data_IF_396098035773
#
_entry.id   IF_396098035773
#
_cell.length_a   1.000
_cell.length_b   1.000
_cell.length_c   1.000
_cell.angle_alpha   90.00
_cell.angle_beta   90.00
_cell.angle_gamma   90.00
#
_symmetry.space_group_name_H-M   'P 1'
#
loop_
_entity.id
_entity.type
_entity.pdbx_description
1 polymer ?
#
# COMPACT_ATOMS: atom_id res chain seq x y z
N UNK A 1 27.25 6.11 22.94
CA UNK A 1 26.93 7.33 22.47
C UNK A 1 25.58 7.44 22.36
N UNK A 2 24.74 8.10 23.34
CA UNK A 2 23.20 8.28 22.64
C UNK A 2 23.09 9.07 21.90
N UNK A 3 22.58 8.40 20.68
CA UNK A 3 22.10 9.67 19.87
C UNK A 3 21.64 10.94 19.51
N UNK A 4 21.62 11.58 19.74
CA UNK A 4 21.26 13.12 19.83
C UNK A 4 19.79 13.12 18.77
N UNK A 5 18.80 13.78 19.49
CA UNK A 5 17.47 13.99 18.91
C UNK A 5 17.53 15.20 17.87
N UNK A 6 18.22 15.23 16.67
CA UNK A 6 18.34 16.04 15.56
C UNK A 6 16.74 15.73 15.13
N UNK A 7 16.04 17.01 15.61
CA UNK A 7 15.03 17.64 15.17
C UNK A 7 14.80 17.95 13.72
N UNK A 8 16.03 17.84 12.51
CA UNK A 8 16.12 18.20 11.48
C UNK A 8 15.65 17.30 10.72
N UNK A 9 14.60 18.54 10.27
CA UNK A 9 13.41 17.83 8.67
C UNK A 9 13.89 17.12 7.88
N UNK A 10 13.24 15.94 7.44
CA UNK A 10 13.77 15.29 6.23
C UNK A 10 14.15 15.86 5.16
N UNK A 11 15.24 15.61 4.67
CA UNK A 11 15.16 16.07 3.23
C UNK A 11 13.88 16.05 2.26
N UNK A 12 13.53 16.76 1.11
CA UNK A 12 12.88 16.99 -0.03
C UNK A 12 12.76 15.20 -0.70
N UNK A 13 11.83 14.66 -0.59
CA UNK A 13 12.19 13.56 -1.34
C UNK A 13 11.88 13.94 -3.19
N UNK A 14 12.79 13.43 -3.69
CA UNK A 14 12.99 13.64 -5.45
C UNK A 14 12.68 12.51 -6.46
N UNK A 15 11.70 12.21 -6.79
CA UNK A 15 11.25 11.23 -7.61
C UNK A 15 12.45 11.01 -8.63
N UNK A 16 12.70 9.15 -8.90
CA UNK A 16 13.40 9.25 -10.25
C UNK A 16 12.85 9.93 -11.18
N UNK A 17 13.14 10.36 -12.37
CA UNK A 17 12.76 10.65 -13.61
C UNK A 17 12.36 9.17 -14.10
N UNK A 18 11.14 9.52 -14.80
CA UNK A 18 10.36 8.77 -16.30
C UNK A 18 11.44 7.67 -16.78
N UNK A 19 10.65 6.26 -16.61
CA UNK A 19 11.51 5.79 -17.94
C UNK A 19 11.54 5.95 -19.15
N UNK A 20 12.65 5.91 -19.97
CA UNK A 20 12.60 6.22 -21.45
C UNK A 20 12.36 5.39 -22.38
N UNK A 21 11.95 4.34 -21.73
CA UNK A 21 11.74 3.07 -22.41
C UNK A 21 10.37 3.30 -23.82
N UNK A 22 9.98 2.66 -23.78
CA UNK A 22 8.83 2.47 -25.33
C UNK A 22 8.42 1.08 -24.58
N UNK A 23 7.74 1.18 -24.04
CA UNK A 23 6.26 0.35 -23.27
C UNK A 23 5.16 0.17 -23.61
N UNK A 24 4.20 -0.86 -23.56
CA UNK A 24 3.18 -0.87 -23.94
C UNK A 24 2.36 -0.69 -22.13
N UNK A 25 1.38 0.16 -22.24
CA UNK A 25 0.67 0.71 -21.10
C UNK A 25 -0.50 -0.01 -21.04
N UNK A 26 -0.96 -0.81 -19.97
CA UNK A 26 -2.39 -1.50 -19.52
C UNK A 26 -3.14 0.39 -19.32
N UNK A 27 -4.56 0.22 -20.58
CA UNK A 27 -5.34 1.66 -20.46
C UNK A 27 -6.06 0.69 -19.06
N UNK A 28 -6.04 1.83 -17.91
CA UNK A 28 -6.99 1.45 -16.82
C UNK A 28 -7.62 3.04 -16.71
N UNK A 29 -8.38 2.32 -15.85
CA UNK A 29 -9.53 3.53 -15.64
C UNK A 29 -9.04 4.40 -14.69
N UNK A 30 -9.32 5.40 -14.36
CA UNK A 30 -8.76 6.43 -13.04
C UNK A 30 -10.27 6.59 -12.52
N UNK A 31 -10.50 6.55 -11.84
CA UNK A 31 -11.57 6.93 -10.28
C UNK A 31 -11.24 8.20 -10.03
N UNK A 32 -12.28 9.29 -9.99
CA UNK A 32 -11.76 10.50 -9.08
C UNK A 32 -12.80 10.78 -8.13
N UNK A 33 -11.87 10.76 -7.04
CA UNK A 33 -12.98 10.54 -5.32
C UNK A 33 -13.58 11.96 -5.10
N UNK A 34 -13.26 13.35 -5.96
CA UNK A 34 -14.15 14.48 -6.10
C UNK A 34 -15.63 14.46 -6.23
N UNK A 35 -15.93 13.54 -7.04
CA UNK A 35 -17.27 12.81 -7.41
C UNK A 35 -18.06 12.49 -6.80
N UNK A 36 -17.57 11.40 -5.67
CA UNK A 36 -18.13 10.86 -4.64
C UNK A 36 -19.28 11.33 -4.03
N UNK A 37 -19.25 12.41 -3.56
CA UNK A 37 -20.44 13.20 -2.50
C UNK A 37 -21.06 14.09 -3.59
N UNK A 38 -20.85 14.28 -4.94
CA UNK A 38 -21.84 15.41 -5.63
C UNK A 38 -22.96 14.21 -6.48
N UNK A 39 -24.28 14.94 -5.93
CA UNK A 39 -25.66 14.41 -6.47
C UNK A 39 -25.60 13.59 -7.71
N UNK A 40 -25.73 12.21 -7.52
CA UNK A 40 -25.95 11.11 -8.85
C UNK A 40 -25.01 10.73 -9.50
N UNK A 41 -23.47 11.11 -8.69
CA UNK A 41 -22.65 10.54 -9.72
C UNK A 41 -21.83 9.19 -9.02
N UNK A 42 -22.43 8.74 -7.68
CA UNK A 42 -21.88 7.54 -7.54
C UNK A 42 -22.28 6.62 -8.20
N UNK A 43 -23.41 6.40 -9.11
CA UNK A 43 -23.65 5.32 -9.88
C UNK A 43 -22.54 5.31 -11.19
N UNK A 44 -22.42 6.34 -11.56
CA UNK A 44 -21.17 6.78 -12.52
C UNK A 44 -19.96 5.83 -11.90
N UNK A 45 -19.52 6.32 -10.70
CA UNK A 45 -18.13 5.87 -10.56
C UNK A 45 -17.98 4.30 -9.97
N UNK A 46 -19.39 4.00 -9.57
CA UNK A 46 -19.58 2.06 -9.39
C UNK A 46 -19.70 1.63 -10.94
N UNK A 47 -20.30 2.28 -12.04
CA UNK A 47 -20.11 1.54 -13.23
C UNK A 47 -18.65 1.55 -13.77
N UNK A 48 -17.58 2.43 -13.62
CA UNK A 48 -16.44 2.77 -13.68
C UNK A 48 -15.57 1.70 -12.73
N UNK A 49 -15.78 1.57 -11.54
CA UNK A 49 -15.16 0.31 -10.69
C UNK A 49 -15.47 -1.01 -11.27
N UNK A 50 -16.53 -1.39 -11.33
CA UNK A 50 -17.07 -2.61 -12.07
C UNK A 50 -17.00 -3.23 -13.50
N UNK A 51 -16.22 -1.94 -14.33
CA UNK A 51 -15.95 -2.17 -15.71
C UNK A 51 -14.07 -2.24 -15.01
N UNK A 52 -13.43 -1.57 -13.92
CA UNK A 52 -11.93 -1.92 -13.63
C UNK A 52 -11.83 -3.55 -13.45
N UNK A 53 -12.62 -3.43 -12.18
CA UNK A 53 -12.32 -5.17 -11.81
C UNK A 53 -13.02 -6.04 -12.47
N UNK A 54 -13.65 -6.07 -13.44
CA UNK A 54 -14.17 -6.82 -14.58
C UNK A 54 -12.90 -6.81 -15.50
N UNK A 55 -12.20 -6.24 -16.14
CA UNK A 55 -10.98 -6.28 -16.66
C UNK A 55 -9.83 -6.44 -16.26
N UNK A 56 -8.96 -5.96 -15.89
CA UNK A 56 -7.67 -6.08 -15.60
C UNK A 56 -7.59 -6.68 -14.02
N UNK A 57 -8.29 -5.98 -12.91
CA UNK A 57 -8.30 -6.04 -11.90
C UNK A 57 -7.18 -4.70 -10.95
N UNK A 58 -7.07 -3.66 -11.51
CA UNK A 58 -6.44 -2.33 -11.03
C UNK A 58 -6.97 -1.21 -11.77
N UNK A 59 -6.77 -0.38 -11.16
CA UNK A 59 -7.43 1.01 -11.49
C UNK A 59 -6.34 2.47 -10.68
N UNK A 60 -6.42 3.37 -11.27
CA UNK A 60 -6.19 4.72 -10.39
C UNK A 60 -7.32 4.81 -9.78
N UNK A 61 -6.82 6.14 -9.00
CA UNK A 61 -7.74 7.02 -7.80
C UNK A 61 -7.06 8.23 -8.25
N UNK A 62 -7.84 9.30 -8.18
CA UNK A 62 -7.36 10.76 -8.04
C UNK A 62 -8.19 11.67 -6.88
N UNK A 63 -7.75 12.39 -6.96
CA UNK A 63 -8.37 13.58 -5.77
C UNK A 63 -8.74 12.94 -4.28
N UNK A 64 -7.77 11.88 -3.84
CA UNK A 64 -7.73 11.55 -2.72
C UNK A 64 -8.00 12.07 -1.58
N UNK A 65 -7.49 13.34 -1.43
CA UNK A 65 -7.51 14.62 -0.71
C UNK A 65 -6.60 14.84 0.63
N UNK A 66 -4.84 14.49 -0.17
CA UNK A 66 -3.91 13.96 -0.03
C UNK A 66 -3.00 15.49 -0.49
N UNK A 67 -2.03 16.21 -0.18
CA UNK A 67 -1.68 16.62 -0.81
C UNK A 67 0.14 15.85 -1.83
N UNK A 68 0.84 16.29 -2.54
CA UNK A 68 1.57 15.67 -2.98
C UNK A 68 2.45 16.04 -2.22
N UNK A 69 2.91 16.71 -1.03
CA UNK A 69 3.84 17.12 0.02
C UNK A 69 3.54 15.85 1.33
N UNK A 70 2.31 15.74 1.42
CA UNK A 70 2.40 14.28 2.17
C UNK A 70 2.32 13.36 1.60
N UNK A 71 2.39 12.95 0.36
CA UNK A 71 3.00 11.59 -0.06
C UNK A 71 4.26 11.49 -0.25
N UNK A 72 5.01 12.64 -0.42
CA UNK A 72 6.30 12.79 -0.55
C UNK A 72 7.07 12.74 0.64
N UNK A 73 6.44 13.53 1.90
CA UNK A 73 6.92 13.33 3.09
C UNK A 73 7.26 11.55 4.03
N UNK A 74 5.40 10.87 3.20
CA UNK A 74 5.81 9.33 2.98
C UNK A 74 7.26 8.70 2.59
N UNK A 75 7.69 9.10 1.54
CA UNK A 75 8.77 8.35 0.64
C UNK A 75 9.64 8.95 1.65
N UNK A 76 9.69 10.39 2.13
CA UNK A 76 10.96 10.77 2.38
C UNK A 76 11.52 9.81 3.75
N UNK A 77 10.54 9.51 4.51
CA UNK A 77 10.43 8.62 5.86
C UNK A 77 11.03 7.35 5.39
N UNK A 78 10.87 6.49 4.34
CA UNK A 78 10.88 5.19 3.74
C UNK A 78 12.38 5.60 3.42
N UNK A 79 12.85 6.39 2.60
CA UNK A 79 13.76 6.91 2.27
C UNK A 79 14.78 6.64 3.41
N UNK A 80 14.72 7.54 4.22
CA UNK A 80 15.64 7.43 5.75
C UNK A 80 15.76 6.37 6.50
N UNK A 81 14.92 5.82 6.76
CA UNK A 81 14.23 4.33 7.00
C UNK A 81 15.54 3.37 6.60
N UNK A 82 15.45 3.39 5.13
CA UNK A 82 16.16 2.67 4.34
C UNK A 82 17.69 3.03 4.05
N UNK A 83 17.97 4.18 4.50
CA UNK A 83 19.27 4.70 4.33
C UNK A 83 20.12 4.09 6.02
N UNK A 84 19.68 3.68 6.94
CA UNK A 84 19.99 3.16 8.44
C UNK A 84 20.99 1.62 8.39
N UNK A 85 21.62 1.95 8.74
CA UNK A 85 22.84 0.42 8.47
C UNK A 85 22.12 -1.10 8.82
N UNK A 86 22.58 -1.94 8.28
CA UNK A 86 21.49 -3.27 8.48
C UNK A 86 21.81 -3.87 9.64
N UNK A 87 22.62 -3.57 10.48
CA UNK A 87 22.64 -3.71 11.77
C UNK A 87 21.35 -3.06 12.26
N UNK A 88 21.01 -1.92 12.17
CA UNK A 88 19.90 -0.94 13.11
C UNK A 88 18.85 -1.32 12.29
N UNK A 89 18.58 -1.79 10.98
CA UNK A 89 17.25 -2.62 10.53
C UNK A 89 17.10 -3.73 10.89
N UNK A 90 17.94 -4.59 10.96
CA UNK A 90 17.85 -5.62 11.66
C UNK A 90 17.46 -5.70 13.42
N UNK A 91 17.41 -5.03 14.39
CA UNK A 91 16.86 -4.89 15.90
C UNK A 91 15.07 -4.54 15.23
N UNK A 92 14.64 -4.38 14.59
CA UNK A 92 13.82 -3.99 14.00
C UNK A 92 12.93 -5.13 13.48
N UNK A 93 13.42 -6.34 12.82
CA UNK A 93 13.11 -8.21 12.20
C UNK A 93 11.57 -8.13 12.48
N UNK A 94 10.74 -8.21 11.72
CA UNK A 94 9.66 -8.52 12.05
C UNK A 94 9.91 -10.33 12.31
N UNK A 95 8.90 -10.92 12.69
CA UNK A 95 9.05 -12.28 13.51
C UNK A 95 7.93 -12.84 12.14
N UNK A 96 8.99 -13.25 10.73
CA UNK A 96 8.41 -13.50 9.89
C UNK A 96 7.96 -15.16 10.36
N UNK A 97 8.57 -16.35 10.67
CA UNK A 97 8.30 -17.23 11.00
C UNK A 97 7.48 -17.44 11.97
N UNK A 98 6.50 -16.59 12.57
CA UNK A 98 5.17 -16.53 12.98
C UNK A 98 3.81 -15.77 12.15
N UNK A 99 4.37 -15.65 10.98
CA UNK A 99 3.58 -14.76 10.03
C UNK A 99 3.31 -13.56 10.18
N UNK A 100 3.92 -12.72 11.16
CA UNK A 100 4.03 -11.76 11.58
C UNK A 100 4.53 -10.70 10.53
N UNK A 101 4.69 -10.13 9.77
CA UNK A 101 5.12 -8.99 9.00
C UNK A 101 5.35 -7.48 9.35
N UNK A 102 5.12 -7.46 10.73
CA UNK A 102 5.33 -5.90 11.63
C UNK A 102 6.69 -6.00 12.08
N UNK A 103 6.89 -4.64 11.21
CA UNK A 103 8.18 -4.71 10.89
C UNK A 103 9.30 -5.02 10.39
N UNK A 104 10.48 -4.95 10.05
CA UNK A 104 11.82 -5.42 8.90
C UNK A 104 11.32 -6.77 8.66
N UNK A 105 11.82 -6.71 6.73
CA UNK A 105 12.35 -7.65 6.44
C UNK A 105 13.50 -7.65 5.82
N UNK A 106 14.90 -8.45 6.19
CA UNK A 106 15.93 -8.19 5.05
C UNK A 106 15.93 -8.58 3.63
N UNK A 107 16.84 -8.09 2.76
CA UNK A 107 17.02 -8.81 1.76
C UNK A 107 17.43 -10.32 1.60
N UNK A 108 16.88 -11.30 0.76
CA UNK A 108 17.37 -12.17 0.69
C UNK A 108 16.51 -13.24 1.94
N UNK A 109 15.25 -13.20 2.23
CA UNK A 109 14.39 -13.88 3.33
C UNK A 109 14.05 -14.78 2.55
N UNK A 110 13.72 -14.69 1.07
CA UNK A 110 12.65 -16.11 0.46
C UNK A 110 13.59 -16.32 -0.73
N UNK A 111 13.85 -17.84 -0.85
CA UNK A 111 14.19 -18.38 -2.08
C UNK A 111 12.93 -18.65 -3.14
N UNK A 112 13.46 -18.00 -4.17
CA UNK A 112 12.03 -17.68 -5.25
C UNK A 112 12.06 -18.57 -6.17
N UNK A 113 13.40 -19.51 -6.42
CA UNK A 113 14.09 -20.44 -6.98
C UNK A 113 15.19 -20.99 -6.59
N UNK A 114 14.97 -22.69 -7.04
CA UNK A 114 16.75 -23.16 -6.21
C UNK A 114 17.91 -22.40 -6.39
N UNK A 115 18.32 -21.78 -5.44
CA UNK A 115 19.83 -21.23 -5.70
C UNK A 115 19.68 -19.82 -6.03
N UNK A 116 18.53 -19.32 -6.11
CA UNK A 116 17.67 -17.58 -6.19
C UNK A 116 17.10 -17.26 -5.02
N UNK A 117 17.49 -16.41 -4.09
CA UNK A 117 17.09 -15.56 -3.07
C UNK A 117 16.53 -13.89 -3.96
N UNK A 118 15.44 -13.78 -3.22
CA UNK A 118 14.55 -12.51 -3.47
C UNK A 118 15.47 -11.01 -3.39
N UNK A 119 15.39 -10.14 -3.96
CA UNK A 119 15.96 -8.83 -3.85
C UNK A 119 15.03 -7.76 -3.33
N UNK A 120 14.59 -8.08 -2.45
CA UNK A 120 13.37 -7.51 -1.25
C UNK A 120 13.84 -7.12 -0.19
N UNK A 121 13.50 -6.13 0.05
CA UNK A 121 13.75 -5.67 1.47
C UNK A 121 12.28 -4.91 1.37
N UNK A 122 11.77 -5.07 3.28
CA UNK A 122 10.69 -3.60 2.89
C UNK A 122 10.64 -3.11 4.78
N UNK A 123 9.84 -2.32 5.54
CA UNK A 123 9.40 -2.03 6.74
C UNK A 123 7.57 -1.68 6.60
N UNK A 124 7.43 -2.99 7.33
CA UNK A 124 5.95 -2.87 7.88
C UNK A 124 5.67 -1.74 8.79
N UNK A 125 4.93 -0.65 8.89
CA UNK A 125 3.92 -0.38 10.16
C UNK A 125 2.13 -0.55 9.81
N UNK A 126 2.13 -1.58 11.48
CA UNK A 126 1.29 -1.92 10.97
C UNK A 126 0.02 -0.38 11.45
N UNK A 127 -1.49 -0.96 11.23
CA UNK A 127 -2.36 -0.04 12.12
C UNK A 127 -1.93 0.20 13.41
N UNK A 128 -2.33 1.79 13.66
CA UNK A 128 -1.87 2.57 15.10
C UNK A 128 -3.25 2.29 16.02
N UNK A 129 -3.14 0.63 16.97
CA UNK A 129 -3.98 0.23 17.33
C UNK A 129 -3.46 -0.32 18.27
N UNK A 130 -3.61 -0.27 19.95
CA UNK A 130 -2.94 -1.08 21.26
C UNK A 130 -2.28 -2.60 20.81
N UNK A 131 -3.09 -3.52 20.18
CA UNK A 131 -2.55 -4.83 19.55
C UNK A 131 -1.42 -4.70 18.65
N UNK A 132 -1.33 -3.68 17.82
CA UNK A 132 -0.47 -3.74 16.80
C UNK A 132 1.33 -2.72 17.38
N UNK A 133 0.70 -2.48 18.10
CA UNK A 133 2.32 -1.30 18.93
C UNK A 133 3.33 -2.22 19.05
N UNK A 134 4.25 -1.71 18.47
CA UNK A 134 6.00 -2.59 19.21
C UNK A 134 6.67 -1.64 19.00
N UNK A 135 7.81 -1.96 19.88
CA UNK A 135 9.13 -0.67 19.21
C UNK A 135 9.50 -0.26 17.87
N UNK A 136 9.72 0.60 17.66
CA UNK A 136 9.72 1.05 16.50
C UNK A 136 11.08 1.93 15.82
N UNK A 137 11.91 1.92 14.97
CA UNK A 137 13.24 2.92 14.52
C UNK A 137 12.69 4.30 14.90
N UNK A 138 14.05 4.61 15.47
CA UNK A 138 13.34 6.34 15.86
C UNK A 138 12.89 6.94 14.70
N UNK A 139 13.19 6.97 13.70
CA UNK A 139 12.78 7.48 12.05
C UNK A 139 11.42 7.33 11.80
N UNK A 140 11.17 6.18 12.47
CA UNK A 140 9.32 5.91 12.20
C UNK A 140 8.71 6.42 13.36
N UNK A 141 9.12 6.54 15.12
CA UNK A 141 9.06 6.98 15.83
C UNK A 141 8.67 8.66 15.67
N UNK A 142 9.57 8.83 15.08
CA UNK A 142 9.84 10.80 14.84
C UNK A 142 8.52 11.25 14.55
N UNK A 143 8.21 10.34 12.99
CA UNK A 143 6.81 10.49 12.18
C UNK A 143 6.09 9.94 12.48
N UNK A 144 5.63 9.65 13.61
CA UNK A 144 4.51 8.61 14.22
C UNK A 144 3.32 9.01 13.76
N UNK A 145 2.71 9.98 14.00
CA UNK A 145 1.67 11.13 13.80
C UNK A 145 1.60 11.08 12.55
N UNK A 146 2.31 11.97 11.55
CA UNK A 146 2.16 12.06 10.21
C UNK A 146 1.97 10.65 9.64
N UNK A 147 2.29 9.15 9.89
CA UNK A 147 2.70 8.18 9.09
C UNK A 147 0.87 7.70 9.79
N UNK A 148 0.98 7.99 10.90
CA UNK A 148 -0.58 7.58 11.52
C UNK A 148 -1.67 8.86 10.16
N UNK A 149 -1.68 10.06 10.66
CA UNK A 149 -2.44 10.59 9.65
C UNK A 149 -2.64 10.03 8.41
N UNK A 150 -1.95 9.85 7.87
CA UNK A 150 -1.48 9.03 6.57
C UNK A 150 -2.43 7.84 6.34
N UNK A 151 -2.23 6.80 7.16
CA UNK A 151 -3.09 5.76 7.02
C UNK A 151 -4.68 5.69 7.98
N UNK A 152 -4.86 6.66 8.75
CA UNK A 152 -6.09 6.74 9.34
C UNK A 152 -7.09 7.38 7.76
N UNK A 153 -6.17 8.56 7.36
CA UNK A 153 -7.20 9.36 6.05
C UNK A 153 -7.32 8.28 4.74
N UNK A 154 -6.26 6.88 4.50
CA UNK A 154 -6.62 6.15 3.17
C UNK A 154 -7.34 5.33 3.70
N UNK A 155 -7.72 5.25 4.61
CA UNK A 155 -9.01 4.29 5.44
C UNK A 155 -10.06 5.03 5.04
N UNK A 156 -10.48 6.11 6.14
CA UNK A 156 -11.74 7.11 6.22
C UNK A 156 -12.05 7.65 4.87
N UNK A 157 -10.76 8.01 4.41
CA UNK A 157 -11.62 8.84 2.86
C UNK A 157 -11.49 8.06 1.63
N UNK A 158 -10.46 7.10 1.55
CA UNK A 158 -10.21 6.52 -0.21
C UNK A 158 -11.07 4.99 0.48
N UNK A 159 -10.57 4.13 1.31
CA UNK A 159 -11.10 2.29 1.39
C UNK A 159 -12.14 2.61 1.94
N UNK A 160 -12.94 3.60 2.93
CA UNK A 160 -14.41 3.55 2.95
C UNK A 160 -15.54 3.75 1.92
N UNK A 161 -15.32 4.69 1.25
CA UNK A 161 -16.13 5.16 -0.02
C UNK A 161 -15.59 4.13 -1.04
N UNK A 162 -14.54 3.39 -1.09
CA UNK A 162 -14.41 1.91 -2.43
C UNK A 162 -15.49 1.19 -1.69
N UNK A 163 -15.02 0.89 -0.57
CA UNK A 163 -15.56 -0.60 0.35
C UNK A 163 -17.90 -0.03 -0.56
N UNK A 164 -17.83 1.15 -0.07
CA UNK A 164 -19.77 1.73 -0.29
C UNK A 164 -19.77 1.20 -1.54
N UNK A 165 -18.79 2.01 -2.53
CA UNK A 165 -18.81 1.87 -3.68
C UNK A 165 -19.26 -0.11 -3.97
N UNK A 166 -18.26 -0.61 -3.77
CA UNK A 166 -18.10 -2.45 -4.03
C UNK A 166 -19.94 -2.61 -3.34
N UNK A 167 -20.25 -2.65 -2.20
CA UNK A 167 -21.32 -2.63 -1.48
C UNK A 167 -22.51 -2.76 -2.45
N UNK A 168 -22.27 -1.32 -3.03
CA UNK A 168 -23.68 -0.99 -4.48
C UNK A 168 -23.69 -1.53 -5.73
N UNK A 169 -22.07 -1.96 -5.83
CA UNK A 169 -22.24 -2.73 -7.39
C UNK A 169 -22.81 -4.80 -7.08
N UNK A 170 -22.61 -5.01 -5.85
CA UNK A 170 -22.75 -6.30 -5.20
C UNK A 170 -24.13 -6.13 -4.52
N UNK A 171 -25.10 -5.05 -4.52
CA UNK A 171 -26.52 -5.07 -4.12
C UNK A 171 -26.85 -5.16 -2.87
N UNK A 172 -25.32 -4.78 -1.84
CA UNK A 172 -25.50 -5.27 -0.24
C UNK A 172 -25.72 -3.87 0.01
N UNK A 173 -26.40 -4.19 1.84
CA UNK A 173 -26.60 -2.81 2.40
C UNK A 173 -24.94 -1.87 2.75
N UNK A 174 -24.85 -0.63 2.15
CA UNK A 174 -24.09 -0.07 2.23
C UNK A 174 -22.70 0.53 3.16
N UNK A 175 -22.80 0.01 4.23
CA UNK A 175 -21.75 -0.20 5.32
C UNK A 175 -21.17 -1.75 5.36
N UNK A 176 -21.92 -2.51 4.88
CA UNK A 176 -21.70 -4.17 5.41
C UNK A 176 -20.42 -4.39 5.44
N UNK A 177 -19.71 -3.98 3.92
CA UNK A 177 -18.13 -3.92 3.91
C UNK A 177 -17.45 -3.44 4.29
N UNK A 178 -17.65 -1.93 4.91
CA UNK A 178 -17.02 -1.04 5.58
C UNK A 178 -16.36 -1.06 6.64
N UNK A 179 -17.76 -1.96 7.62
CA UNK A 179 -17.67 -2.52 9.07
C UNK A 179 -17.23 -3.87 8.87
N UNK A 180 -17.01 -4.52 7.69
CA UNK A 180 -16.62 -5.97 7.94
C UNK A 180 -15.10 -6.76 8.34
N UNK A 181 -14.53 -5.72 8.81
CA UNK A 181 -13.24 -6.11 9.69
C UNK A 181 -13.37 -7.54 9.98
N UNK A 182 -12.21 -8.11 9.70
CA UNK A 182 -12.07 -9.84 10.13
C UNK A 182 -11.77 -9.88 11.88
N UNK A 183 -12.74 -10.42 12.63
CA UNK A 183 -12.53 -10.02 13.97
C UNK A 183 -11.41 -11.22 14.66
N UNK A 184 -10.97 -10.87 15.76
CA UNK A 184 -9.92 -11.67 16.19
C UNK A 184 -10.02 -13.25 15.74
N UNK A 185 -11.46 -13.61 16.07
CA UNK A 185 -11.47 -15.49 15.54
C UNK A 185 -11.43 -15.72 14.40
N UNK A 186 -11.58 -14.43 13.27
CA UNK A 186 -11.30 -14.76 11.72
C UNK A 186 -9.57 -14.85 11.93
N UNK A 187 -8.91 -13.62 12.33
CA UNK A 187 -7.76 -13.79 11.90
C UNK A 187 -6.87 -15.10 12.66
N UNK A 188 -7.50 -15.63 13.83
CA UNK A 188 -7.08 -17.07 14.11
C UNK A 188 -7.44 -18.34 13.45
N UNK A 189 -8.22 -18.24 12.49
CA UNK A 189 -8.64 -19.47 11.87
C UNK A 189 -7.84 -19.30 10.32
N UNK A 190 -7.05 -18.15 10.08
CA UNK A 190 -6.00 -17.96 9.08
C UNK A 190 -4.45 -18.28 9.69
N UNK A 191 -4.66 -18.35 11.13
CA UNK A 191 -3.42 -18.55 11.67
C UNK A 191 -2.05 -17.27 11.56
N UNK A 192 -3.11 -15.92 11.81
CA UNK A 192 -2.27 -15.00 11.30
C UNK A 192 -0.93 -15.00 10.59
N UNK A 193 -1.30 -16.35 8.98
CA UNK A 193 -0.26 -15.80 8.33
C UNK A 193 -0.74 -15.10 6.76
N UNK A 194 0.11 -13.96 6.78
CA UNK A 194 0.09 -13.36 5.52
C UNK A 194 0.93 -13.32 5.10
N UNK A 195 1.64 -13.96 3.99
CA UNK A 195 1.85 -14.38 2.77
C UNK A 195 2.97 -16.13 2.23
N UNK A 196 2.68 -16.31 1.23
CA UNK A 196 4.11 -16.72 0.33
C UNK A 196 2.77 -16.79 -1.22
N UNK A 197 3.91 -16.09 -1.83
CA UNK A 197 3.21 -15.90 -3.87
C UNK A 197 1.43 -16.08 -4.04
N UNK A 198 1.74 -14.70 -4.25
CA UNK A 198 -0.14 -14.17 -3.68
C UNK A 198 -0.76 -13.39 -4.70
N UNK A 199 -2.33 -13.06 -5.12
CA UNK A 199 -2.74 -12.19 -4.96
C UNK A 199 -3.09 -11.12 -3.39
N UNK A 200 -3.09 -9.77 -3.34
CA UNK A 200 -2.91 -9.41 -2.10
C UNK A 200 -3.76 -10.24 -1.35
N UNK A 201 -3.58 -9.85 0.12
CA UNK A 201 -4.00 -10.91 1.07
C UNK A 201 -5.62 -9.86 1.96
N UNK A 202 -5.26 -8.20 1.35
CA UNK A 202 -6.08 -7.50 1.82
C UNK A 202 -7.20 -7.32 1.18
N UNK A 203 -8.63 -6.39 1.72
CA UNK A 203 -9.75 -6.45 0.60
C UNK A 203 -9.07 -5.15 -0.41
N UNK A 204 -8.33 -4.08 -0.81
CA UNK A 204 -7.95 -3.45 -1.03
C UNK A 204 -6.66 -2.75 -1.33
N UNK A 205 -5.73 -2.92 -2.01
CA UNK A 205 -4.66 -2.02 -1.66
C UNK A 205 -4.56 -1.31 -2.66
N UNK A 206 -3.32 -0.07 -2.19
CA UNK A 206 -2.75 1.14 -2.65
C UNK A 206 -1.36 1.14 -3.00
N UNK A 207 -0.81 1.11 -4.22
CA UNK A 207 0.51 1.48 -4.46
C UNK A 207 0.65 2.73 -4.69
N UNK A 208 1.12 3.50 -4.07
CA UNK A 208 1.92 4.86 -4.47
C UNK A 208 3.59 4.18 -4.90
N UNK A 209 3.40 4.43 -6.47
CA UNK A 209 4.75 4.16 -6.96
C UNK A 209 5.53 5.30 -7.39
N UNK A 210 7.02 4.71 -7.55
CA UNK A 210 8.06 5.75 -7.72
C UNK A 210 7.66 5.54 -9.48
N UNK A 211 8.28 6.52 -10.26
CA UNK A 211 7.55 6.55 -11.92
C UNK A 211 8.92 5.73 -12.53
N UNK A 212 8.80 4.51 -12.20
CA UNK A 212 10.04 3.31 -12.60
C UNK A 212 9.00 2.57 -12.74
N UNK A 213 8.99 2.00 -14.14
CA UNK A 213 8.00 1.02 -14.90
C UNK A 213 8.46 -0.25 -14.38
N UNK A 214 7.98 -0.57 -13.17
CA UNK A 214 8.07 -1.77 -12.48
C UNK A 214 7.10 -3.30 -11.87
N UNK A 215 5.93 -2.43 -11.91
CA UNK A 215 4.80 -2.95 -11.65
C UNK A 215 4.20 -3.19 -13.06
N UNK A 216 3.91 -4.97 -13.45
CA UNK A 216 3.51 -5.42 -14.77
C UNK A 216 2.11 -5.88 -14.55
N UNK A 217 0.50 -5.73 -14.62
CA UNK A 217 -0.27 -6.84 -14.66
C UNK A 217 -0.06 -7.59 -15.80
N UNK A 218 -0.94 -8.83 -15.07
CA UNK A 218 -1.07 -9.99 -16.54
C UNK A 218 -2.36 -10.21 -16.80
N UNK A 219 -2.78 -9.91 -18.33
CA UNK A 219 -4.24 -9.64 -18.72
C UNK A 219 -4.12 -11.12 -18.79
N UNK A 220 -5.81 -11.23 -18.25
CA UNK A 220 -5.92 -13.28 -18.46
C UNK A 220 -6.37 -13.89 -19.46
N UNK A 221 -6.20 -12.82 -20.49
CA UNK A 221 -6.51 -12.97 -22.37
C UNK A 221 -5.48 -13.23 -23.25
N UNK A 222 -3.98 -12.91 -22.66
CA UNK A 222 -2.83 -12.68 -23.53
C UNK A 222 -1.58 -13.10 -22.57
N UNK A 223 -1.40 -13.46 -21.54
CA UNK A 223 -0.42 -13.71 -20.48
C UNK A 223 1.11 -13.18 -21.23
N UNK A 224 0.76 -11.85 -21.86
CA UNK A 224 2.00 -10.80 -22.12
C UNK A 224 1.62 -9.75 -21.08
N UNK A 225 3.03 -9.34 -20.18
CA UNK A 225 3.47 -7.99 -19.30
C UNK A 225 3.12 -7.12 -20.15
N UNK A 226 2.31 -5.96 -19.20
CA UNK A 226 2.02 -4.45 -19.53
C UNK A 226 2.38 -3.79 -18.26
N UNK A 227 2.93 -2.24 -19.09
CA UNK A 227 3.95 -1.66 -18.09
C UNK A 227 2.58 -0.72 -17.44
N UNK A 228 2.69 0.44 -16.49
CA UNK A 228 2.08 1.47 -15.87
C UNK A 228 2.34 2.87 -16.45
N UNK A 229 1.42 3.27 -16.82
CA UNK A 229 1.59 5.09 -17.14
C UNK A 229 0.90 6.10 -16.15
N UNK A 230 2.07 6.86 -15.44
CA UNK A 230 0.73 8.01 -14.37
C UNK A 230 -0.08 8.59 -14.86
N UNK A 231 -1.34 9.37 -14.28
CA UNK A 231 -2.83 9.57 -14.43
C UNK A 231 -2.23 11.25 -14.31
#
# INVERSE_FOLDING_TARGET
>A
MPHQISNTPLAKYTHPPETKESLSYADLVTLDLSEYDKPGRMERLADQLKQAAHTIGFFYITNIGLTQSQIDQQFAIAKAFFALTPSEKLQFRAPLEDGNYNGYRPLGSVEILPGLDDNLEFYNVFKFLPQTQRPQPQIISQYASQIEHFQRHMHENVTCKLLRLIAHILELPEDVLANGHRSEAENEKYKGLYLRGHSDNGTLTYVFQQPVAALQPVPEERGVWEGWEEA
#
